data_IF_177439913036
#
_entry.id   IF_177439913036
#
_cell.length_a   1.000
_cell.length_b   1.000
_cell.length_c   1.000
_cell.angle_alpha   90.00
_cell.angle_beta   90.00
_cell.angle_gamma   90.00
#
_symmetry.space_group_name_H-M   'P 1'
#
loop_
_entity.id
_entity.type
_entity.pdbx_description
1 polymer ?
#
# COMPACT_ATOMS: atom_id res chain seq x y z
N UNK A 1 -2.87 -6.70 -14.54
CA UNK A 1 -2.36 -6.18 -13.28
C UNK A 1 -1.85 -4.85 -13.04
N UNK A 2 -2.63 -4.27 -12.40
CA UNK A 2 -2.69 -2.91 -11.90
C UNK A 2 -1.67 -2.77 -10.25
N UNK A 3 -1.25 -1.91 -9.96
CA UNK A 3 -0.35 -1.79 -8.39
C UNK A 3 -0.15 -0.39 -8.37
N UNK A 4 -0.44 -0.31 -7.04
CA UNK A 4 -0.21 1.24 -6.28
C UNK A 4 0.43 1.23 -5.46
N UNK A 5 1.19 2.76 -5.28
CA UNK A 5 2.33 2.81 -4.40
C UNK A 5 1.79 4.23 -3.44
N UNK A 6 1.95 4.74 -1.95
CA UNK A 6 1.87 5.49 -1.26
C UNK A 6 3.02 5.85 -0.11
N UNK A 7 3.74 6.91 -0.55
CA UNK A 7 4.72 6.63 0.38
C UNK A 7 3.76 7.46 1.74
N UNK A 8 4.32 7.01 2.93
CA UNK A 8 3.51 7.82 3.73
C UNK A 8 4.85 8.05 5.05
N UNK A 9 5.05 9.54 5.64
CA UNK A 9 6.11 9.76 6.13
C UNK A 9 5.99 9.43 7.67
N UNK A 10 5.56 8.57 7.90
CA UNK A 10 5.40 7.83 9.45
C UNK A 10 5.87 7.10 9.56
N UNK A 11 6.34 6.82 11.05
CA UNK A 11 7.28 5.50 11.12
C UNK A 11 6.99 4.71 12.00
N UNK A 12 7.00 3.69 12.22
CA UNK A 12 6.58 2.63 13.34
C UNK A 12 7.27 2.79 14.36
N UNK A 13 6.43 2.36 15.52
CA UNK A 13 7.10 2.48 16.77
C UNK A 13 8.86 1.56 17.10
N UNK A 14 8.34 0.39 15.98
CA UNK A 14 9.67 -0.40 16.13
C UNK A 14 10.74 -0.38 15.15
N UNK A 15 10.19 0.48 14.70
CA UNK A 15 11.42 1.27 13.26
C UNK A 15 11.42 2.55 12.88
N UNK A 16 12.01 3.50 14.37
CA UNK A 16 12.09 4.65 14.23
C UNK A 16 12.67 5.67 13.03
N UNK A 17 13.27 5.12 12.32
CA UNK A 17 14.83 5.52 11.51
C UNK A 17 13.79 5.06 10.18
N UNK A 18 12.93 4.64 9.77
CA UNK A 18 12.42 4.13 8.25
C UNK A 18 11.28 4.22 8.42
N UNK A 19 10.40 5.22 6.79
CA UNK A 19 9.54 5.75 6.65
C UNK A 19 8.54 4.45 6.49
N UNK A 20 7.15 4.92 6.63
CA UNK A 20 6.45 3.55 6.26
C UNK A 20 5.86 3.82 4.61
N UNK A 21 5.47 2.92 3.99
CA UNK A 21 5.17 2.80 2.81
C UNK A 21 3.24 2.10 2.47
N UNK A 22 2.73 1.60 1.90
CA UNK A 22 1.77 1.39 1.53
C UNK A 22 1.67 0.75 -0.45
N UNK A 23 1.53 -0.45 -0.04
CA UNK A 23 1.70 -1.40 -1.49
C UNK A 23 0.15 -1.78 -1.88
N UNK A 24 -0.06 -1.75 -3.02
CA UNK A 24 -1.37 -2.29 -3.38
C UNK A 24 -1.07 -3.40 -4.48
N UNK A 25 -1.56 -4.40 -4.58
CA UNK A 25 -1.49 -5.43 -5.74
C UNK A 25 -3.63 -5.72 -5.55
N UNK A 26 -3.91 -5.98 -7.24
CA UNK A 26 -5.15 -6.51 -7.52
C UNK A 26 -5.42 -7.83 -7.01
N UNK A 27 -4.76 -8.73 -6.82
CA UNK A 27 -5.03 -9.67 -6.10
C UNK A 27 -4.63 -10.00 -4.70
N UNK A 28 -3.70 -9.24 -3.85
CA UNK A 28 -3.11 -9.18 -2.62
C UNK A 28 -4.19 -8.04 -1.42
N UNK A 29 -4.29 -7.24 -2.07
CA UNK A 29 -5.07 -5.80 -1.55
C UNK A 29 -3.74 -4.80 -1.46
N UNK A 30 -4.34 -4.16 0.07
CA UNK A 30 -3.16 -3.28 1.03
C UNK A 30 -2.39 -3.99 1.62
N UNK A 31 -0.61 -3.94 1.47
CA UNK A 31 -0.20 -4.70 2.54
C UNK A 31 0.58 -2.52 3.30
N UNK A 32 0.79 -2.41 4.40
CA UNK A 32 1.81 -1.97 5.02
C UNK A 32 3.60 -2.34 5.24
N UNK A 33 4.23 -1.73 4.65
CA UNK A 33 5.57 -1.80 4.74
C UNK A 33 6.58 -1.14 4.99
N UNK A 34 7.80 -1.33 5.37
CA UNK A 34 8.74 0.24 5.34
C UNK A 34 9.47 -0.05 3.84
N UNK A 35 9.69 1.65 3.76
CA UNK A 35 10.07 1.91 2.75
C UNK A 35 11.57 1.37 1.90
N UNK A 36 11.82 0.49 0.98
CA UNK A 36 12.99 -0.35 1.03
C UNK A 36 14.12 0.70 0.85
N UNK A 37 15.06 0.52 0.93
CA UNK A 37 16.36 1.06 0.72
C UNK A 37 16.34 0.75 -0.75
N UNK A 38 17.62 1.35 -1.80
CA UNK A 38 17.88 0.82 -3.28
C UNK A 38 18.29 -0.62 -2.18
N UNK A 39 18.06 -1.78 -3.46
CA UNK A 39 18.29 -3.06 -3.37
C UNK A 39 17.71 -3.91 -2.05
N UNK A 40 17.08 -3.93 -1.11
CA UNK A 40 16.58 -3.94 -0.16
C UNK A 40 14.76 -4.90 -0.32
N UNK A 41 14.90 -6.51 0.25
CA UNK A 41 13.33 -6.23 -0.29
C UNK A 41 12.18 -5.90 0.88
N UNK A 42 11.25 -5.30 0.40
CA UNK A 42 9.97 -4.72 1.47
C UNK A 42 10.07 -5.76 2.47
N UNK A 43 10.18 -5.37 3.52
CA UNK A 43 9.76 -5.56 5.18
C UNK A 43 8.66 -5.17 5.06
N UNK A 44 7.30 -6.28 5.21
CA UNK A 44 6.04 -5.88 5.38
C UNK A 44 5.53 -6.22 7.07
N UNK A 45 5.02 -4.72 7.24
CA UNK A 45 4.34 -5.05 9.18
C UNK A 45 3.27 -5.09 8.86
N UNK A 46 2.45 -5.57 7.75
CA UNK A 46 1.13 -6.36 8.26
C UNK A 46 0.38 -6.12 6.82
N UNK A 47 -0.77 -7.08 6.80
CA UNK A 47 -1.74 -6.81 5.38
C UNK A 47 -2.89 -6.09 6.18
N UNK A 48 -3.91 -5.16 4.95
CA UNK A 48 -4.86 -4.39 5.27
C UNK A 48 -6.44 -5.74 4.77
N UNK A 49 -6.71 -6.40 6.08
CA UNK A 49 -7.77 -7.64 5.26
C UNK A 49 -8.98 -7.35 4.96
N UNK A 50 -9.88 -7.44 4.05
CA UNK A 50 -11.49 -6.91 3.22
C UNK A 50 -11.29 -6.82 2.27
N UNK A 51 -11.57 -5.69 2.03
CA UNK A 51 -12.58 -5.56 0.54
C UNK A 51 -11.01 -4.81 0.10
N UNK A 52 -10.89 -5.33 -1.70
CA UNK A 52 -9.62 -5.39 -2.20
C UNK A 52 -9.01 -3.81 -2.30
N UNK A 53 -10.01 -2.82 -2.42
CA UNK A 53 -10.27 -1.41 -2.20
C UNK A 53 -10.60 -0.63 -1.42
N UNK A 54 -10.31 -0.77 -0.10
CA UNK A 54 -11.50 -0.18 1.30
C UNK A 54 -11.62 1.43 0.56
N UNK A 55 -12.39 1.78 1.41
CA UNK A 55 -12.59 3.22 2.02
C UNK A 55 -11.00 3.88 2.73
N UNK A 56 -10.89 5.10 2.20
CA UNK A 56 -9.31 5.32 2.33
C UNK A 56 -9.59 5.57 4.01
N UNK A 57 -10.36 5.85 4.58
CA UNK A 57 -10.34 6.09 6.70
C UNK A 57 -10.35 4.58 6.77
N UNK A 58 -10.88 3.40 6.40
CA UNK A 58 -10.60 2.42 6.85
C UNK A 58 -8.92 2.15 6.54
N UNK A 59 -8.30 2.63 5.46
CA UNK A 59 -6.88 2.11 5.21
C UNK A 59 -6.14 3.26 6.04
N UNK A 60 -6.69 4.19 6.35
CA UNK A 60 -5.61 5.05 7.16
C UNK A 60 -5.75 4.86 8.87
N UNK A 61 -6.52 3.91 9.38
CA UNK A 61 -6.81 2.96 10.44
C UNK A 61 -6.05 2.23 10.54
N UNK A 62 -5.99 1.37 9.46
CA UNK A 62 -5.07 0.03 9.88
C UNK A 62 -3.47 0.49 9.92
N UNK A 63 -3.20 1.50 8.93
CA UNK A 63 -2.13 1.82 9.11
C UNK A 63 -1.59 2.85 10.73
N UNK A 64 -2.37 3.43 10.85
CA UNK A 64 -2.07 3.91 12.26
C UNK A 64 -2.05 2.52 13.12
N UNK A 65 -2.88 1.80 13.31
CA UNK A 65 -2.80 0.44 14.31
C UNK A 65 -1.97 -0.23 13.96
N UNK A 66 -1.39 -1.06 12.49
CA UNK A 66 0.33 -1.14 12.60
C UNK A 66 1.57 -0.18 13.26
N UNK A 67 1.29 1.39 13.24
CA UNK A 67 2.42 1.95 13.39
C UNK A 67 2.66 2.29 14.74
N UNK A 68 1.67 1.77 15.65
CA UNK A 68 1.54 2.05 16.87
C UNK A 68 1.61 0.38 17.67
N UNK A 69 1.53 -0.95 16.81
CA UNK A 69 1.51 -2.22 17.55
C UNK A 69 2.84 -2.55 17.20
N UNK A 70 3.34 -3.18 18.64
CA UNK A 70 4.78 -3.76 18.52
C UNK A 70 4.79 -4.90 17.60
N UNK A 71 5.54 -4.76 16.57
CA UNK A 71 6.03 -6.27 16.13
C UNK A 71 5.72 -7.67 16.64
N UNK A 72 4.77 -8.20 16.02
CA UNK A 72 4.62 -9.64 16.23
C UNK A 72 4.64 -10.28 15.06
N UNK A 73 5.56 -10.90 14.17
CA UNK A 73 5.87 -11.15 12.74
C UNK A 73 4.47 -11.29 11.87
N UNK A 74 3.94 -10.74 11.05
CA UNK A 74 2.91 -10.96 10.28
C UNK A 74 2.83 -12.18 9.51
N UNK A 75 1.91 -13.35 9.48
CA UNK A 75 1.71 -14.17 8.91
C UNK A 75 1.27 -13.76 7.39
N UNK A 76 1.44 -14.33 6.28
CA UNK A 76 1.44 -13.97 5.13
C UNK A 76 -0.29 -14.21 4.59
N UNK A 77 -0.94 -12.71 4.20
CA UNK A 77 -2.05 -12.35 4.40
C UNK A 77 -3.19 -13.53 3.31
N UNK A 78 -4.42 -13.67 3.30
CA UNK A 78 -4.94 -14.03 2.57
C UNK A 78 -4.89 -13.91 1.39
N UNK A 79 -5.08 -14.63 -0.12
CA UNK A 79 -5.37 -13.82 -1.16
C UNK A 79 -6.53 -13.54 -1.23
N UNK A 80 -6.86 -12.63 -2.29
CA UNK A 80 -8.26 -12.26 -2.82
C UNK A 80 -8.41 -12.42 -3.96
N UNK A 81 -9.48 -12.30 -4.21
CA UNK A 81 -10.06 -12.47 -6.25
C UNK A 81 -10.44 -11.86 -6.65
N UNK A 82 -9.96 -10.13 -7.32
CA UNK A 82 -10.94 -9.57 -7.75
C UNK A 82 -10.70 -8.79 -8.90
N UNK A 83 -11.86 -8.53 -9.59
CA UNK A 83 -12.01 -8.02 -10.68
C UNK A 83 -11.23 -6.89 -11.56
N UNK A 84 -10.71 -6.97 -12.49
CA UNK A 84 -9.44 -6.39 -12.73
C UNK A 84 -10.09 -4.38 -13.05
N UNK A 85 -11.28 -4.65 -13.93
CA UNK A 85 -11.90 -3.68 -14.86
C UNK A 85 -12.77 -2.90 -13.33
N UNK A 86 -12.84 -3.00 -12.45
CA UNK A 86 -13.69 -2.18 -11.26
C UNK A 86 -12.60 -1.28 -10.75
N UNK A 87 -11.20 -2.27 -10.60
CA UNK A 87 -10.47 -1.49 -9.54
C UNK A 87 -9.20 0.03 -9.92
N UNK A 88 -9.22 -0.38 -10.88
CA UNK A 88 -8.76 1.03 -11.91
C UNK A 88 -9.38 2.43 -11.44
N UNK A 89 -10.43 2.52 -11.56
CA UNK A 89 -11.16 3.55 -10.57
C UNK A 89 -10.99 4.01 -9.72
N UNK A 90 -11.18 3.14 -8.61
CA UNK A 90 -11.04 3.17 -7.46
C UNK A 90 -10.07 4.07 -6.43
N UNK A 91 -8.68 3.20 -6.97
CA UNK A 91 -7.26 3.54 -7.00
C UNK A 91 -6.96 5.32 -7.29
N UNK A 92 -7.91 5.47 -8.19
CA UNK A 92 -7.53 7.14 -8.64
C UNK A 92 -7.78 8.01 -7.55
N UNK A 93 -9.33 7.84 -6.50
CA UNK A 93 -9.29 8.11 -5.38
C UNK A 93 -8.41 8.78 -4.52
N UNK A 94 -7.18 7.40 -4.15
CA UNK A 94 -6.57 7.92 -3.33
C UNK A 94 -5.07 8.98 -3.69
N UNK A 95 -5.14 9.03 -5.05
CA UNK A 95 -4.31 10.44 -5.82
C UNK A 95 -5.05 11.41 -5.50
N UNK A 96 -6.09 11.51 -4.99
CA UNK A 96 -6.72 13.13 -5.38
C UNK A 96 -6.42 14.14 -3.97
N UNK A 97 -5.85 13.64 -2.92
CA UNK A 97 -4.89 14.36 -1.83
C UNK A 97 -3.34 14.68 -2.15
N UNK A 98 -2.88 13.75 -3.21
CA UNK A 98 -1.56 13.92 -3.21
C UNK A 98 -1.21 14.03 -4.92
N UNK A 99 -1.17 15.24 -5.27
CA UNK A 99 -0.83 15.80 -6.73
C UNK A 99 0.33 15.00 -6.89
N UNK A 100 0.06 13.61 -7.71
CA UNK A 100 1.54 12.93 -8.00
C UNK A 100 1.56 14.17 -9.45
N UNK A 101 2.77 15.19 -9.00
CA UNK A 101 3.40 15.75 -10.04
C UNK A 101 4.20 15.18 -11.29
N UNK A 102 3.91 13.70 -10.80
CA UNK A 102 4.94 12.91 -12.57
C UNK A 102 3.40 12.66 -13.15
N UNK A 103 3.04 13.78 -14.32
CA UNK A 103 2.02 12.99 -15.60
C UNK A 103 3.17 11.72 -16.07
N UNK A 104 2.60 10.52 -15.80
CA UNK A 104 2.95 8.98 -16.56
C UNK A 104 2.63 9.11 -17.37
N UNK A 105 3.82 9.39 -18.52
CA UNK A 105 3.46 9.46 -20.10
C UNK A 105 3.81 8.02 -20.22
N UNK A 106 3.00 7.18 -20.62
CA UNK A 106 3.35 5.82 -21.47
C UNK A 106 3.43 5.99 -22.88
N UNK A 107 4.66 4.95 -22.92
CA UNK A 107 4.88 5.08 -24.14
C UNK A 107 4.13 4.18 -25.39
N UNK A 108 3.46 4.61 -26.30
CA UNK A 108 2.25 3.80 -27.02
C UNK A 108 3.57 2.76 -27.86
N UNK A 109 2.78 1.91 -27.47
CA UNK A 109 3.20 0.16 -28.57
C UNK A 109 3.44 0.68 -29.73
N UNK A 110 4.38 0.21 -30.24
CA UNK A 110 5.30 0.01 -31.80
C UNK A 110 4.01 -0.68 -32.74
#
# INVERSE_FOLDING_TARGET
>A
MSTAYVAVRERAIDYPNRDVMLLWDERIGWIVALEPKPDEEPVVLGHISGDVVPAAADVARAVAAVLTAQTVQPDRGPEHKADPGHVRAEILAYALPVVVEQTVQFPRPA
#
